data_IF_501397279967
#
_entry.id   IF_501397279967
#
_cell.length_a   1.000
_cell.length_b   1.000
_cell.length_c   1.000
_cell.angle_alpha   90.00
_cell.angle_beta   90.00
_cell.angle_gamma   90.00
#
_symmetry.space_group_name_H-M   'P 1'
#
loop_
_entity.id
_entity.type
_entity.pdbx_description
1 polymer ?
#
# COMPACT_ATOMS: atom_id res chain seq x y z
N UNK A 1 25.14 -9.66 17.63
CA UNK A 1 26.03 -9.40 18.26
C UNK A 1 27.54 -8.73 17.17
N UNK A 2 28.21 -7.75 17.87
CA UNK A 2 29.09 -7.40 16.93
C UNK A 2 30.71 -7.33 17.85
N UNK A 3 31.55 -6.86 16.32
CA UNK A 3 33.21 -7.20 16.97
C UNK A 3 33.74 -6.15 15.68
N UNK A 4 35.26 -5.69 16.52
CA UNK A 4 35.90 -4.88 15.78
C UNK A 4 37.14 -5.71 15.50
N UNK A 5 37.36 -5.57 14.53
CA UNK A 5 39.11 -6.25 14.17
C UNK A 5 39.72 -5.71 12.90
N UNK A 6 41.06 -5.74 13.18
CA UNK A 6 41.48 -5.35 12.03
C UNK A 6 42.57 -3.87 12.35
N UNK A 7 42.57 -3.45 13.88
CA UNK A 7 42.88 -2.10 14.32
C UNK A 7 44.45 -1.65 13.60
N UNK A 8 44.11 -0.54 12.93
CA UNK A 8 45.66 -0.24 12.79
C UNK A 8 45.62 1.03 12.84
N UNK A 9 46.71 1.70 13.52
CA UNK A 9 46.75 3.23 13.42
C UNK A 9 47.18 4.05 11.74
N UNK A 10 46.42 4.69 11.56
CA UNK A 10 46.52 5.30 10.04
C UNK A 10 47.07 6.88 10.51
N UNK A 11 47.08 7.32 11.26
CA UNK A 11 48.27 8.39 11.46
C UNK A 11 48.13 8.87 12.89
N UNK A 12 49.50 9.46 13.60
CA UNK A 12 49.81 9.67 15.41
C UNK A 12 50.06 11.75 14.58
N UNK A 13 48.74 12.03 16.00
CA UNK A 13 49.80 13.92 16.38
C UNK A 13 50.21 13.86 17.34
N UNK A 14 51.70 14.07 17.81
CA UNK A 14 52.55 13.98 18.20
C UNK A 14 52.27 15.08 19.41
N UNK A 15 51.85 16.48 18.84
CA UNK A 15 51.38 17.30 19.83
C UNK A 15 50.39 17.33 20.52
N UNK A 16 49.30 16.62 20.08
CA UNK A 16 47.72 16.27 21.29
C UNK A 16 47.42 15.08 21.70
N UNK A 17 48.50 13.89 21.23
CA UNK A 17 48.84 12.54 21.39
C UNK A 17 47.67 11.92 20.88
N UNK A 18 46.91 11.96 19.93
CA UNK A 18 46.01 11.88 18.98
C UNK A 18 46.35 10.70 18.36
N UNK A 19 45.67 9.38 18.52
CA UNK A 19 45.78 8.56 17.35
C UNK A 19 44.50 8.30 16.62
N UNK A 20 44.87 8.46 15.47
CA UNK A 20 43.75 8.00 14.18
C UNK A 20 43.82 6.70 13.45
N UNK A 21 42.82 5.80 14.30
CA UNK A 21 43.03 4.71 13.68
C UNK A 21 41.64 4.19 12.73
N UNK A 22 41.96 3.42 12.06
CA UNK A 22 41.19 1.94 11.25
C UNK A 22 40.95 1.20 11.65
N UNK A 23 39.25 0.18 11.65
CA UNK A 23 39.13 -0.57 11.88
C UNK A 23 38.27 -1.44 11.02
N UNK A 24 37.99 -2.33 10.87
CA UNK A 24 36.84 -3.34 10.21
C UNK A 24 36.24 -3.61 11.32
N UNK A 25 34.39 -2.57 11.22
CA UNK A 25 33.64 -3.48 12.33
C UNK A 25 32.74 -4.31 11.60
N UNK A 26 32.26 -5.29 12.04
CA UNK A 26 31.41 -6.49 11.58
C UNK A 26 30.37 -6.75 12.68
N UNK A 27 29.02 -6.47 12.13
CA UNK A 27 27.74 -6.75 12.88
C UNK A 27 27.36 -7.95 12.43
N UNK A 28 26.66 -9.12 13.45
CA UNK A 28 26.09 -9.95 13.00
C UNK A 28 24.73 -10.06 13.32
N UNK A 29 23.43 -9.48 12.63
CA UNK A 29 22.03 -9.66 12.37
C UNK A 29 21.95 -11.48 12.60
N UNK A 30 20.43 -11.41 13.53
CA UNK A 30 20.02 -13.08 13.08
C UNK A 30 19.56 -13.16 11.96
N UNK A 31 19.26 -13.91 11.94
CA UNK A 31 18.65 -14.17 10.03
C UNK A 31 17.19 -14.54 10.27
N UNK A 32 16.54 -14.80 11.39
CA UNK A 32 15.09 -14.03 11.67
C UNK A 32 14.97 -13.03 11.68
N UNK A 33 16.11 -11.69 12.35
CA UNK A 33 15.73 -10.40 12.06
C UNK A 33 15.42 -9.95 10.95
N UNK A 34 16.26 -10.38 10.07
CA UNK A 34 16.25 -9.92 8.46
C UNK A 34 14.75 -10.27 7.76
N UNK A 35 15.11 -11.86 7.89
CA UNK A 35 13.19 -12.38 7.60
C UNK A 35 12.05 -10.81 7.76
N UNK A 36 11.96 -10.81 8.96
CA UNK A 36 11.13 -10.24 9.73
C UNK A 36 10.69 -9.07 9.61
N UNK A 37 12.04 -7.93 9.28
CA UNK A 37 12.17 -7.16 8.29
C UNK A 37 11.99 -6.80 7.36
N UNK A 38 12.20 -7.68 6.76
CA UNK A 38 11.61 -7.80 5.14
C UNK A 38 10.42 -8.81 4.72
N UNK A 39 9.95 -9.05 5.45
CA UNK A 39 8.28 -9.32 6.00
C UNK A 39 7.57 -7.94 6.01
N UNK A 40 8.12 -7.04 6.96
CA UNK A 40 7.60 -6.11 7.32
C UNK A 40 8.05 -4.78 6.28
N UNK A 41 8.45 -4.68 5.45
CA UNK A 41 9.06 -3.73 4.20
C UNK A 41 8.13 -4.32 3.25
N UNK A 42 7.89 -5.45 3.17
CA UNK A 42 7.26 -5.96 2.42
C UNK A 42 5.89 -5.27 2.10
N UNK A 43 4.77 -5.16 3.37
CA UNK A 43 3.69 -4.28 3.51
C UNK A 43 3.58 -3.66 2.65
N UNK A 44 4.63 -2.73 3.00
CA UNK A 44 4.46 -1.02 2.16
C UNK A 44 5.62 -1.12 0.78
N UNK A 45 5.71 -1.94 0.26
CA UNK A 45 6.76 -2.29 -1.05
C UNK A 45 8.20 -1.40 -0.85
N UNK A 46 9.17 -1.15 0.42
CA UNK A 46 9.57 -0.79 0.87
C UNK A 46 10.91 -1.84 0.07
N UNK A 47 12.06 -1.42 -0.49
CA UNK A 47 13.56 -2.19 -0.34
C UNK A 47 13.49 -2.67 0.83
N UNK A 48 14.06 -4.38 0.08
CA UNK A 48 14.64 -5.44 1.33
C UNK A 48 15.99 -4.99 2.09
N UNK A 49 16.34 -5.63 2.85
CA UNK A 49 17.44 -5.10 3.60
C UNK A 49 18.43 -5.10 2.77
N UNK A 50 18.87 -6.50 2.37
CA UNK A 50 19.99 -6.51 1.50
C UNK A 50 20.40 -5.05 0.41
N UNK A 51 19.36 -4.53 -0.12
CA UNK A 51 18.77 -3.82 -1.14
C UNK A 51 19.36 -2.35 -0.57
N UNK A 52 19.00 -2.30 0.87
CA UNK A 52 18.88 -0.85 1.72
C UNK A 52 20.18 -1.08 2.29
N UNK A 53 21.34 -1.97 2.63
CA UNK A 53 22.58 -2.41 2.91
C UNK A 53 23.20 -1.51 1.54
N UNK A 54 22.92 -1.87 0.11
CA UNK A 54 23.80 -1.58 -1.15
C UNK A 54 23.68 0.30 -1.19
N UNK A 55 22.37 0.55 -0.83
CA UNK A 55 22.19 2.07 -1.05
C UNK A 55 22.78 3.09 0.77
N UNK A 56 23.49 2.08 1.29
CA UNK A 56 23.65 2.54 2.39
C UNK A 56 25.88 2.82 2.18
N UNK A 57 26.13 2.17 1.28
CA UNK A 57 27.00 1.91 0.93
C UNK A 57 27.76 1.03 2.05
N UNK A 58 26.85 -0.02 1.96
CA UNK A 58 27.35 -1.16 3.33
C UNK A 58 27.28 -2.25 2.55
N UNK A 59 28.27 -3.28 3.26
CA UNK A 59 28.39 -5.06 3.01
C UNK A 59 27.49 -5.76 3.73
N UNK A 60 26.92 -6.36 3.42
CA UNK A 60 26.29 -7.13 4.19
C UNK A 60 26.07 -8.50 3.63
N UNK A 61 26.48 -9.20 3.47
CA UNK A 61 26.98 -10.81 3.43
C UNK A 61 25.92 -11.70 3.93
N UNK A 62 25.06 -12.62 3.53
CA UNK A 62 23.91 -13.29 4.31
C UNK A 62 23.35 -12.23 5.33
N UNK A 63 24.17 -12.86 7.01
CA UNK A 63 23.35 -11.82 8.00
C UNK A 63 24.59 -11.05 8.25
N UNK A 64 25.49 -10.98 7.87
CA UNK A 64 26.95 -9.99 8.66
C UNK A 64 26.66 -8.92 7.43
N UNK A 65 26.75 -7.72 8.77
CA UNK A 65 27.37 -6.41 8.18
C UNK A 65 28.83 -6.45 8.33
N UNK A 66 29.46 -5.62 7.34
CA UNK A 66 30.88 -5.37 7.82
C UNK A 66 31.35 -3.73 6.92
N UNK A 67 31.85 -3.24 7.58
CA UNK A 67 32.07 -1.39 7.17
C UNK A 67 33.53 -1.13 7.42
N UNK A 68 34.08 -0.41 7.17
CA UNK A 68 35.01 0.64 7.72
C UNK A 68 34.72 1.36 8.96
N UNK A 69 35.33 1.48 10.15
CA UNK A 69 35.46 2.42 11.01
C UNK A 69 36.21 3.23 11.13
N UNK A 70 36.32 4.57 11.04
CA UNK A 70 37.70 4.95 11.10
C UNK A 70 37.21 6.28 12.84
N UNK A 71 38.38 6.48 13.63
CA UNK A 71 37.96 6.84 14.89
C UNK A 71 39.27 7.34 15.07
N UNK A 72 39.02 8.22 16.30
CA UNK A 72 40.25 9.12 17.31
C UNK A 72 40.33 8.68 18.39
N UNK A 73 41.85 8.42 19.18
CA UNK A 73 41.73 7.93 20.54
C UNK A 73 42.53 9.37 21.11
N UNK A 74 42.23 9.54 22.23
CA UNK A 74 42.88 10.79 22.30
C UNK A 74 43.18 10.39 24.52
N UNK A 75 44.48 9.89 24.93
CA UNK A 75 44.49 9.55 26.19
C UNK A 75 44.35 11.31 27.08
N UNK A 76 43.56 11.64 28.37
CA UNK A 76 43.67 12.95 29.29
C UNK A 76 44.98 12.76 29.38
N UNK A 77 45.00 14.22 29.97
CA UNK A 77 46.20 15.08 30.20
C UNK A 77 47.06 14.39 31.55
N UNK A 78 46.16 13.09 32.25
CA UNK A 78 46.60 12.99 33.20
C UNK A 78 46.75 10.96 32.98
N UNK A 79 46.69 11.10 32.05
CA UNK A 79 46.42 9.57 31.42
C UNK A 79 45.83 8.82 32.18
N UNK A 80 44.66 8.99 32.71
CA UNK A 80 43.74 8.16 33.76
C UNK A 80 42.49 7.72 32.76
N UNK A 81 42.34 8.36 31.78
CA UNK A 81 40.94 8.12 30.35
C UNK A 81 41.57 8.04 29.28
N UNK A 82 40.50 7.68 28.75
CA UNK A 82 40.63 7.49 26.61
C UNK A 82 39.47 8.13 26.37
N UNK A 83 39.70 9.30 25.76
CA UNK A 83 38.78 9.66 24.58
C UNK A 83 38.42 8.98 23.29
N UNK A 84 37.71 8.33 22.88
CA UNK A 84 37.26 7.95 21.68
C UNK A 84 35.97 8.45 20.75
N UNK A 85 36.33 9.11 19.55
CA UNK A 85 35.64 9.83 18.60
C UNK A 85 35.38 9.13 17.55
N UNK A 86 34.34 8.64 16.82
CA UNK A 86 34.03 7.89 15.76
C UNK A 86 34.21 9.74 15.05
N UNK A 87 34.73 8.71 13.32
CA UNK A 87 35.06 9.57 12.56
C UNK A 87 33.57 9.22 11.55
N UNK A 88 33.22 8.04 11.36
CA UNK A 88 32.08 7.70 10.27
C UNK A 88 31.45 6.69 11.19
N UNK A 89 30.53 5.74 10.68
CA UNK A 89 29.72 4.39 11.26
C UNK A 89 28.19 5.20 11.17
N UNK A 90 28.08 6.45 10.95
CA UNK A 90 26.32 6.43 11.14
C UNK A 90 25.40 6.11 10.33
N UNK A 91 25.96 6.07 8.94
CA UNK A 91 25.64 4.69 8.07
C UNK A 91 25.45 3.20 8.42
N UNK A 92 25.79 2.71 9.12
CA UNK A 92 26.03 1.08 9.76
C UNK A 92 24.76 1.23 10.89
N UNK A 93 25.10 2.63 11.52
CA UNK A 93 24.26 2.78 13.02
C UNK A 93 22.81 2.49 12.86
N UNK A 94 22.45 3.44 11.59
CA UNK A 94 21.06 3.85 11.09
C UNK A 94 20.63 2.68 10.30
N UNK A 95 21.14 1.94 9.55
CA UNK A 95 21.15 0.50 8.59
C UNK A 95 20.57 -0.53 10.08
N UNK A 96 21.81 -0.95 10.88
CA UNK A 96 20.82 -1.25 11.93
C UNK A 96 19.85 -1.50 12.61
N UNK A 97 19.63 -0.12 13.45
CA UNK A 97 18.23 0.20 14.16
C UNK A 97 17.39 0.52 13.01
N UNK A 98 17.14 0.42 11.88
CA UNK A 98 16.24 0.66 10.80
C UNK A 98 16.18 -1.03 11.04
N UNK A 99 16.72 -1.99 10.55
CA UNK A 99 16.32 -3.06 10.47
C UNK A 99 15.77 -3.98 11.79
N UNK A 100 16.19 -3.53 12.93
CA UNK A 100 15.78 -4.32 14.20
C UNK A 100 14.59 -3.29 14.16
N UNK A 101 13.79 -2.29 13.81
CA UNK A 101 12.48 -1.54 14.00
C UNK A 101 11.61 -2.08 13.58
N UNK A 102 12.09 -2.59 11.71
CA UNK A 102 11.33 -3.10 11.10
C UNK A 102 10.95 -4.87 11.50
N UNK A 103 11.72 -5.43 11.91
CA UNK A 103 11.84 -6.66 13.01
C UNK A 103 10.53 -6.44 13.80
N UNK A 104 10.54 -5.68 14.80
CA UNK A 104 10.29 -5.43 15.77
C UNK A 104 8.72 -4.87 15.55
N UNK A 105 8.49 -4.05 14.34
CA UNK A 105 7.06 -3.77 13.80
C UNK A 105 6.46 -4.67 12.86
N UNK A 106 7.17 -5.74 12.81
CA UNK A 106 6.65 -6.59 11.73
C UNK A 106 4.98 -7.11 12.04
N UNK A 107 4.70 -7.65 13.16
CA UNK A 107 3.20 -7.98 13.64
C UNK A 107 2.33 -6.50 13.60
N UNK A 108 3.17 -5.33 13.83
CA UNK A 108 1.65 -4.17 13.71
C UNK A 108 2.17 -3.98 12.60
N UNK A 109 2.71 -3.76 11.48
CA UNK A 109 2.58 -3.86 10.20
C UNK A 109 1.60 -4.86 9.19
N UNK A 110 1.94 -6.05 9.35
CA UNK A 110 1.01 -7.11 8.66
C UNK A 110 -0.58 -6.90 9.60
N UNK A 111 -0.54 -6.34 10.71
CA UNK A 111 -1.99 -6.29 11.44
C UNK A 111 -2.43 -5.39 10.68
N UNK A 112 -2.36 -4.03 10.75
CA UNK A 112 -2.78 -2.72 9.75
C UNK A 112 -2.52 -2.84 8.26
N UNK A 113 -2.16 -3.58 7.56
CA UNK A 113 -2.37 -3.88 6.56
C UNK A 113 -3.54 -5.16 5.88
N UNK A 114 -3.75 -5.99 7.05
CA UNK A 114 -5.13 -6.42 6.92
C UNK A 114 -6.24 -6.07 7.11
N UNK A 115 -5.92 -4.57 8.45
CA UNK A 115 -7.39 -4.02 8.33
C UNK A 115 -7.50 -3.13 7.44
N UNK A 116 -6.50 -2.76 7.01
CA UNK A 116 -6.71 -1.62 6.03
C UNK A 116 -7.60 -2.51 4.48
N UNK A 117 -6.56 -3.70 4.50
CA UNK A 117 -7.49 -4.61 3.42
C UNK A 117 -9.25 -4.86 3.24
N UNK A 118 -9.38 -5.29 4.87
CA UNK A 118 -10.83 -5.55 4.94
C UNK A 118 -11.73 -4.31 5.20
N UNK A 119 -11.64 -3.16 5.04
CA UNK A 119 -11.95 -2.03 5.25
C UNK A 119 -12.18 -1.78 3.65
N UNK A 120 -11.27 -1.82 3.09
CA UNK A 120 -11.31 -1.58 1.69
C UNK A 120 -12.13 -2.69 0.99
N UNK A 121 -12.39 -4.18 1.38
CA UNK A 121 -13.08 -4.78 1.16
C UNK A 121 -14.61 -4.63 1.12
N UNK A 122 -15.04 -4.19 2.37
CA UNK A 122 -15.99 -3.40 3.31
C UNK A 122 -16.66 -2.09 2.45
N UNK A 123 -15.94 -1.54 2.19
CA UNK A 123 -16.23 -0.37 1.03
C UNK A 123 -17.13 -0.66 -0.68
N UNK A 124 -15.91 -1.58 -0.87
CA UNK A 124 -16.65 -2.10 -2.16
C UNK A 124 -17.81 -2.38 -2.47
N UNK A 125 -17.86 -3.91 -1.19
CA UNK A 125 -19.68 -4.21 -0.71
C UNK A 125 -20.72 -3.35 -0.26
N UNK A 126 -20.54 -2.09 0.03
CA UNK A 126 -21.23 -1.42 0.63
C UNK A 126 -21.45 -0.44 -1.01
N UNK A 127 -20.77 0.31 -1.37
CA UNK A 127 -20.68 0.82 -2.68
C UNK A 127 -21.31 0.27 -4.07
N UNK A 128 -20.95 -1.33 -3.76
CA UNK A 128 -21.90 -2.00 -4.84
C UNK A 128 -23.72 -2.48 -4.59
N UNK A 129 -23.69 -2.48 -2.86
CA UNK A 129 -24.92 -2.21 -2.90
C UNK A 129 -25.86 -0.83 -3.02
N UNK A 130 -25.25 0.05 -2.57
CA UNK A 130 -25.95 1.34 -3.12
C UNK A 130 -26.22 1.17 -4.03
N UNK A 131 -25.31 0.96 -5.57
CA UNK A 131 -25.60 1.31 -6.63
C UNK A 131 -26.75 0.55 -6.79
N UNK A 132 -26.27 -0.86 -6.78
CA UNK A 132 -28.06 -1.59 -6.90
C UNK A 132 -28.73 -1.08 -5.99
N UNK A 133 -29.22 -0.72 -5.11
CA UNK A 133 -30.31 -0.48 -4.43
C UNK A 133 -30.80 1.24 -5.29
N UNK A 134 -29.65 1.92 -5.44
CA UNK A 134 -29.93 3.03 -6.39
C UNK A 134 -30.77 2.22 -7.96
N UNK A 135 -29.93 1.73 -8.55
CA UNK A 135 -30.78 0.92 -10.02
C UNK A 135 -32.46 0.03 -9.88
N UNK A 136 -32.28 -0.10 -8.64
CA UNK A 136 -34.15 -0.57 -8.17
C UNK A 136 -34.76 0.27 -8.05
N UNK A 137 -34.40 1.27 -7.16
CA UNK A 137 -35.48 2.56 -7.42
C UNK A 137 -35.62 3.08 -8.83
N UNK A 138 -34.86 3.39 -9.67
CA UNK A 138 -34.51 3.69 -10.67
C UNK A 138 -35.86 3.18 -11.95
N UNK A 139 -35.63 1.51 -11.54
CA UNK A 139 -36.93 0.58 -12.43
C UNK A 139 -37.73 0.71 -11.99
N UNK A 140 -38.03 0.83 -10.07
CA UNK A 140 -39.31 0.97 -9.82
C UNK A 140 -40.02 1.98 -10.37
N UNK A 141 -39.20 2.93 -10.18
CA UNK A 141 -39.88 4.49 -10.98
C UNK A 141 -40.08 4.63 -12.12
N UNK A 142 -39.26 3.78 -13.28
CA UNK A 142 -39.69 3.86 -14.55
C UNK A 142 -40.75 2.88 -15.12
N UNK A 143 -41.22 1.99 -13.81
CA UNK A 143 -42.35 1.17 -13.92
C UNK A 143 -43.17 1.96 -13.65
N UNK A 144 -43.63 2.41 -12.32
CA UNK A 144 -44.38 3.28 -12.16
C UNK A 144 -45.03 4.41 -13.15
N UNK A 145 -43.94 4.95 -13.80
CA UNK A 145 -44.40 5.79 -14.99
C UNK A 145 -44.94 5.03 -16.04
N UNK A 146 -44.85 3.93 -16.39
CA UNK A 146 -45.14 2.88 -17.50
C UNK A 146 -46.38 2.75 -17.30
N UNK A 147 -46.70 2.44 -16.22
CA UNK A 147 -48.03 1.55 -15.52
C UNK A 147 -49.40 2.87 -15.81
N UNK A 148 -48.99 4.14 -15.32
CA UNK A 148 -49.31 5.21 -15.11
C UNK A 148 -49.71 5.70 -16.89
N UNK A 149 -48.74 5.47 -17.80
CA UNK A 149 -48.91 5.83 -18.96
C UNK A 149 -49.93 4.62 -19.75
N UNK A 150 -50.16 3.58 -19.49
CA UNK A 150 -50.72 2.72 -19.87
C UNK A 150 -52.01 2.81 -19.49
N UNK A 151 -52.71 2.86 -18.05
CA UNK A 151 -53.75 3.26 -17.74
C UNK A 151 -54.59 4.66 -18.67
N UNK A 152 -53.89 5.91 -18.56
CA UNK A 152 -54.23 6.89 -19.03
C UNK A 152 -54.59 6.69 -20.78
N UNK A 153 -53.47 5.62 -21.52
CA UNK A 153 -53.85 5.27 -22.50
C UNK A 153 -55.27 4.67 -22.81
N UNK A 154 -55.08 3.43 -21.82
CA UNK A 154 -56.69 2.50 -21.58
C UNK A 154 -57.75 3.10 -21.60
N UNK A 155 -57.69 4.47 -20.50
CA UNK A 155 -58.85 5.18 -20.73
C UNK A 155 -59.12 6.19 -21.65
N UNK A 156 -58.63 6.75 -22.29
CA UNK A 156 -58.43 7.35 -23.49
C UNK A 156 -59.36 6.48 -24.59
N UNK A 157 -58.49 5.21 -24.81
CA UNK A 157 -59.33 4.20 -25.85
C UNK A 157 -60.14 3.54 -25.24
N UNK A 158 -60.96 3.67 -24.31
CA UNK A 158 -62.20 3.00 -23.78
C UNK A 158 -63.07 4.45 -24.19
N UNK A 159 -62.95 5.65 -23.72
CA UNK A 159 -63.97 6.60 -23.80
C UNK A 159 -63.93 7.15 -25.32
N UNK A 160 -63.17 6.19 -26.31
CA UNK A 160 -63.46 6.34 -27.96
C UNK A 160 -64.82 5.68 -28.31
N UNK A 161 -66.08 6.27 -29.35
CA UNK A 161 -66.77 5.12 -29.51
C UNK A 161 -66.11 3.98 -30.31
N UNK A 162 -66.95 3.13 -30.16
CA UNK A 162 -66.71 1.97 -31.11
C UNK A 162 -66.61 1.68 -32.49
N UNK A 163 -67.15 2.59 -33.40
CA UNK A 163 -66.77 2.64 -34.77
C UNK A 163 -65.23 3.08 -35.01
N UNK A 164 -64.94 4.25 -34.00
CA UNK A 164 -63.71 5.18 -34.06
C UNK A 164 -62.59 3.70 -33.35
N UNK A 165 -62.86 3.28 -32.82
CA UNK A 165 -61.69 1.93 -32.22
C UNK A 165 -61.82 1.16 -32.98
N UNK A 166 -63.14 0.45 -33.85
CA UNK A 166 -62.66 -0.59 -35.06
C UNK A 166 -61.56 -0.09 -36.18
N UNK A 167 -61.62 1.40 -36.41
CA UNK A 167 -61.44 2.08 -37.50
C UNK A 167 -59.58 1.88 -37.18
N UNK A 168 -59.46 2.27 -36.26
CA UNK A 168 -58.18 2.29 -35.67
C UNK A 168 -57.00 1.21 -34.81
N UNK A 169 -58.11 -0.06 -34.87
CA UNK A 169 -57.78 -1.15 -34.36
C UNK A 169 -55.92 -1.35 -34.57
N UNK A 170 -56.11 -2.07 -36.10
CA UNK A 170 -55.03 -2.71 -36.83
C UNK A 170 -53.67 -1.30 -36.64
N UNK A 171 -53.88 0.16 -36.87
CA UNK A 171 -52.66 0.89 -36.77
C UNK A 171 -52.18 0.69 -35.27
N UNK A 172 -53.25 0.90 -33.91
CA UNK A 172 -52.94 0.89 -32.93
C UNK A 172 -51.76 -0.85 -32.43
N UNK A 173 -52.42 -2.14 -33.38
CA UNK A 173 -51.42 -3.42 -33.02
C UNK A 173 -50.11 -2.67 -33.72
N UNK A 174 -50.38 -2.39 -34.52
CA UNK A 174 -48.58 -1.78 -35.43
C UNK A 174 -48.10 -0.89 -34.36
N UNK A 175 -48.58 -0.09 -33.86
CA UNK A 175 -47.72 0.76 -32.83
C UNK A 175 -47.47 0.01 -31.61
N UNK A 176 -48.15 -0.41 -30.98
CA UNK A 176 -47.43 -1.30 -29.69
C UNK A 176 -47.02 -2.27 -29.85
N UNK A 177 -46.54 -2.79 -31.33
CA UNK A 177 -45.76 -3.94 -32.02
C UNK A 177 -44.29 -3.19 -31.86
N UNK A 178 -43.85 -1.60 -32.62
CA UNK A 178 -43.03 -1.00 -32.91
C UNK A 178 -42.76 -0.67 -31.77
N UNK A 179 -43.49 -0.19 -30.73
CA UNK A 179 -43.25 0.61 -29.12
C UNK A 179 -42.15 -1.01 -28.58
N UNK A 180 -43.04 -1.98 -28.55
CA UNK A 180 -41.79 -3.06 -27.85
C UNK A 180 -40.84 -3.28 -28.61
N UNK A 181 -40.80 -3.31 -29.61
CA UNK A 181 -39.09 -3.39 -30.68
C UNK A 181 -38.30 -2.86 -30.28
N UNK A 182 -38.86 -1.53 -30.07
CA UNK A 182 -37.63 -0.38 -29.83
C UNK A 182 -37.20 -0.39 -28.63
N UNK A 183 -37.90 -0.25 -27.27
CA UNK A 183 -37.99 -0.55 -26.21
C UNK A 183 -36.41 -2.06 -25.80
N UNK A 184 -36.82 -2.95 -26.79
CA UNK A 184 -35.81 -4.04 -26.55
C UNK A 184 -34.45 -3.56 -27.35
N UNK A 185 -34.59 -3.05 -28.32
CA UNK A 185 -33.32 -2.27 -29.08
C UNK A 185 -33.02 -1.31 -27.84
N UNK A 186 -33.11 -0.30 -27.67
CA UNK A 186 -32.75 0.33 -26.66
C UNK A 186 -31.60 -0.30 -25.02
N UNK A 187 -32.56 -0.97 -24.72
CA UNK A 187 -31.91 -2.19 -24.07
C UNK A 187 -31.18 -2.92 -24.05
N UNK A 188 -30.45 -3.27 -25.34
CA UNK A 188 -29.70 -3.79 -25.91
C UNK A 188 -28.41 -3.17 -26.06
N UNK A 189 -28.44 -2.05 -26.26
CA UNK A 189 -27.07 -1.13 -26.30
C UNK A 189 -26.86 -0.02 -24.88
#
# INVERSE_FOLDING_TARGET
SFNVNDIRTNNSDPNSKKEYCVTTFVVNLPSNMIKDANDARDVYGEVNVAQSAVLSDLSLESNTLKTSLDYMVQPTDDAKKVFVQLENGESAAYFVRDVVIDSLLKSARLNAAEVAKQEEIQRQVEEEAATKEYHSILISEAQTKLDSANENLNLVWNSTSKEVRDHLLDEQKIWLKKRSLECKLDSSN
#
